data_IF_828042153715
#
_entry.id   IF_828042153715
#
_cell.length_a   1.000
_cell.length_b   1.000
_cell.length_c   1.000
_cell.angle_alpha   90.00
_cell.angle_beta   90.00
_cell.angle_gamma   90.00
#
_symmetry.space_group_name_H-M   'P 1'
#
loop_
_entity.id
_entity.type
_entity.pdbx_description
1 polymer ?
#
# COMPACT_ATOMS: atom_id res chain seq x y z
N UNK A 1 24.87 32.90 -63.12
CA UNK A 1 24.77 32.98 -61.68
C UNK A 1 24.51 34.26 -60.42
N UNK A 2 23.38 34.07 -60.24
CA UNK A 2 23.52 35.46 -59.07
C UNK A 2 23.78 35.10 -57.37
N UNK A 3 24.65 35.22 -57.03
CA UNK A 3 24.78 34.64 -55.75
C UNK A 3 23.94 34.62 -54.46
N UNK A 4 23.85 34.37 -53.97
CA UNK A 4 22.76 33.80 -52.54
C UNK A 4 23.34 34.44 -51.35
N UNK A 5 22.84 35.39 -50.12
CA UNK A 5 23.65 35.83 -49.66
C UNK A 5 23.33 35.14 -48.58
N UNK A 6 24.47 35.14 -47.60
CA UNK A 6 24.33 34.25 -46.39
C UNK A 6 24.52 35.36 -45.19
N UNK A 7 23.38 35.03 -44.45
CA UNK A 7 22.80 35.73 -43.05
C UNK A 7 23.31 34.45 -42.23
N UNK A 8 24.18 34.34 -41.10
CA UNK A 8 24.11 33.27 -40.26
C UNK A 8 23.34 32.68 -39.36
N UNK A 9 21.71 33.81 -39.64
CA UNK A 9 20.91 33.39 -37.89
C UNK A 9 20.39 32.05 -38.59
N UNK A 10 19.84 32.34 -40.19
CA UNK A 10 19.40 31.23 -40.72
C UNK A 10 19.46 29.47 -40.11
N UNK A 11 21.04 29.47 -40.39
CA UNK A 11 21.37 27.76 -40.33
C UNK A 11 21.01 27.35 -38.57
N UNK A 12 21.42 28.06 -37.69
CA UNK A 12 20.94 27.55 -36.80
C UNK A 12 19.39 27.40 -36.46
N UNK A 13 18.81 27.92 -36.84
CA UNK A 13 17.16 27.43 -36.84
C UNK A 13 16.89 26.67 -37.73
N UNK A 14 17.86 26.16 -38.88
CA UNK A 14 17.04 24.75 -39.91
C UNK A 14 17.71 23.72 -39.34
N UNK A 15 19.02 23.72 -38.33
CA UNK A 15 19.51 22.69 -37.80
C UNK A 15 18.64 22.09 -36.41
N UNK A 16 18.45 23.29 -35.43
CA UNK A 16 16.97 22.88 -34.91
C UNK A 16 16.29 22.23 -35.51
N UNK A 17 15.52 22.56 -36.13
CA UNK A 17 13.92 22.02 -36.70
C UNK A 17 14.50 20.54 -37.54
N UNK A 18 16.15 20.52 -38.30
CA UNK A 18 16.67 19.03 -38.46
C UNK A 18 16.80 18.28 -37.49
N UNK A 19 17.19 18.42 -36.32
CA UNK A 19 17.74 17.67 -35.18
C UNK A 19 15.81 17.33 -34.22
N UNK A 20 14.84 18.40 -34.92
CA UNK A 20 13.47 18.04 -33.91
C UNK A 20 12.66 16.99 -35.30
N UNK A 21 12.86 16.96 -36.27
CA UNK A 21 12.11 16.06 -37.24
C UNK A 21 12.77 14.97 -37.25
N UNK A 22 14.14 14.71 -37.09
CA UNK A 22 15.24 13.53 -36.90
C UNK A 22 14.27 12.83 -35.75
N UNK A 23 14.22 13.41 -34.22
CA UNK A 23 13.44 13.28 -33.41
C UNK A 23 12.42 12.50 -33.38
N UNK A 24 11.18 13.46 -34.39
CA UNK A 24 9.53 12.83 -34.60
C UNK A 24 9.85 11.84 -35.21
N UNK A 25 10.86 11.49 -36.14
CA UNK A 25 10.70 10.32 -37.14
C UNK A 25 11.39 9.09 -36.52
N UNK A 26 11.92 9.06 -35.58
CA UNK A 26 12.96 8.04 -35.18
C UNK A 26 11.87 7.39 -33.64
N UNK A 27 10.96 7.76 -33.60
CA UNK A 27 10.30 7.57 -32.33
C UNK A 27 10.03 7.45 -30.66
N UNK A 28 10.66 8.74 -30.67
CA UNK A 28 11.60 9.39 -29.23
C UNK A 28 10.73 10.07 -28.56
N UNK A 29 9.65 10.56 -28.96
CA UNK A 29 8.25 11.42 -28.43
C UNK A 29 7.75 10.48 -27.43
N UNK A 30 6.86 11.01 -26.45
CA UNK A 30 5.74 10.65 -25.65
C UNK A 30 4.69 10.80 -26.24
N UNK A 31 3.66 10.12 -26.58
CA UNK A 31 2.08 10.40 -26.57
C UNK A 31 2.08 11.63 -26.61
N UNK A 32 1.97 12.76 -25.66
CA UNK A 32 1.60 13.75 -25.01
C UNK A 32 2.61 14.58 -25.57
N UNK A 33 3.85 14.52 -25.85
CA UNK A 33 5.25 15.34 -26.48
C UNK A 33 4.52 14.94 -28.20
N UNK A 34 4.03 14.29 -28.57
CA UNK A 34 3.38 14.36 -30.03
C UNK A 34 1.80 15.16 -30.08
N UNK A 35 1.59 15.17 -29.14
CA UNK A 35 0.48 16.11 -29.06
C UNK A 35 0.94 17.57 -28.82
N UNK A 36 1.24 17.79 -28.27
CA UNK A 36 1.26 19.06 -27.77
C UNK A 36 2.52 20.02 -29.51
N UNK A 37 3.38 19.20 -29.80
CA UNK A 37 4.20 19.33 -30.99
C UNK A 37 2.93 19.69 -32.10
N UNK A 38 2.11 18.55 -32.44
CA UNK A 38 1.05 19.00 -33.29
C UNK A 38 0.73 20.29 -33.24
N UNK A 39 -0.05 20.67 -31.83
CA UNK A 39 -0.41 21.88 -31.72
C UNK A 39 0.17 23.17 -32.27
N UNK A 40 1.75 23.40 -31.72
CA UNK A 40 2.70 24.08 -31.99
C UNK A 40 2.86 24.25 -33.28
N UNK A 41 3.08 23.11 -34.06
CA UNK A 41 2.83 23.42 -35.49
C UNK A 41 1.56 23.65 -36.59
N UNK A 42 0.82 23.82 -35.90
CA UNK A 42 -0.61 23.88 -36.42
C UNK A 42 -0.63 25.80 -35.84
N UNK A 43 -0.51 25.92 -34.86
CA UNK A 43 -0.07 27.58 -34.37
C UNK A 43 0.94 28.44 -35.21
N UNK A 44 2.04 27.66 -35.41
CA UNK A 44 2.89 28.56 -36.68
C UNK A 44 2.58 28.12 -37.86
N UNK A 45 1.80 27.32 -38.52
CA UNK A 45 1.48 27.30 -40.15
C UNK A 45 0.38 28.55 -40.26
N UNK A 46 -0.68 28.65 -38.99
CA UNK A 46 -1.68 29.42 -38.93
C UNK A 46 -1.11 31.02 -39.03
N UNK A 47 0.19 31.49 -38.74
CA UNK A 47 1.07 33.01 -38.60
C UNK A 47 1.64 33.17 -39.81
N UNK A 48 2.02 32.11 -40.39
CA UNK A 48 2.75 31.89 -41.71
C UNK A 48 2.32 32.64 -43.04
N UNK A 49 1.09 33.08 -43.32
CA UNK A 49 0.49 33.51 -44.17
C UNK A 49 -0.14 34.56 -44.74
N UNK A 50 0.84 34.89 -46.22
CA UNK A 50 1.22 36.26 -46.62
C UNK A 50 -0.22 37.16 -46.44
N UNK A 51 0.04 38.49 -46.01
CA UNK A 51 -0.84 39.83 -46.19
C UNK A 51 -1.60 40.02 -47.75
N UNK A 52 -1.47 39.70 -48.43
CA UNK A 52 -2.42 40.47 -50.21
C UNK A 52 -3.68 39.44 -50.56
N UNK A 53 -4.62 40.04 -50.12
CA UNK A 53 -5.91 40.06 -50.77
C UNK A 53 -6.85 38.92 -50.81
N UNK A 54 -7.52 38.51 -50.00
CA UNK A 54 -8.92 38.38 -49.81
C UNK A 54 -9.88 38.76 -48.85
N UNK A 55 -10.97 39.42 -48.62
CA UNK A 55 -11.55 39.25 -47.74
C UNK A 55 -12.48 37.91 -47.24
N UNK A 56 -12.08 37.13 -46.69
CA UNK A 56 -12.78 35.61 -45.93
C UNK A 56 -11.29 34.97 -45.61
N UNK A 57 -11.97 34.62 -44.76
CA UNK A 57 -12.16 35.42 -43.26
C UNK A 57 -10.98 35.31 -41.95
N UNK A 58 -10.99 36.49 -41.02
CA UNK A 58 -9.93 36.39 -39.79
C UNK A 58 -10.85 35.45 -39.08
N UNK A 59 -11.81 34.48 -39.26
CA UNK A 59 -12.00 33.78 -38.43
C UNK A 59 -11.46 32.17 -38.14
N UNK A 60 -11.07 31.80 -39.41
CA UNK A 60 -9.96 30.66 -39.80
C UNK A 60 -8.72 30.48 -38.61
N UNK A 61 -8.18 31.71 -38.04
CA UNK A 61 -6.92 31.89 -37.25
C UNK A 61 -7.78 31.57 -36.00
N UNK A 62 -8.86 32.33 -35.38
CA UNK A 62 -9.86 32.07 -34.24
C UNK A 62 -10.08 30.83 -33.82
N UNK A 63 -10.97 30.19 -35.14
CA UNK A 63 -11.58 28.83 -34.93
C UNK A 63 -10.61 27.20 -34.88
N UNK A 64 -9.04 27.83 -35.27
CA UNK A 64 -8.10 27.07 -34.77
C UNK A 64 -7.59 27.43 -33.54
N UNK A 65 -7.35 28.53 -32.95
CA UNK A 65 -6.96 28.57 -31.68
C UNK A 65 -8.46 27.48 -30.92
N UNK A 66 -9.34 28.48 -31.05
CA UNK A 66 -10.79 27.38 -30.57
C UNK A 66 -10.63 26.02 -30.27
N UNK A 67 -10.36 25.42 -31.44
CA UNK A 67 -10.13 23.89 -31.75
C UNK A 67 -9.10 23.59 -30.64
N UNK A 68 -7.72 24.19 -30.68
CA UNK A 68 -6.77 24.13 -29.93
C UNK A 68 -6.72 23.41 -28.41
N UNK A 69 -7.53 24.70 -27.97
CA UNK A 69 -8.20 24.97 -26.61
C UNK A 69 -8.93 24.11 -26.49
N UNK A 70 -9.84 23.25 -26.89
CA UNK A 70 -10.94 22.62 -26.72
C UNK A 70 -10.22 21.25 -26.75
N UNK A 71 -8.98 20.94 -27.18
CA UNK A 71 -8.15 19.90 -27.40
C UNK A 71 -7.29 19.51 -25.56
N UNK A 72 -6.72 20.96 -25.81
CA UNK A 72 -5.70 21.28 -24.23
C UNK A 72 -7.07 21.24 -22.98
N UNK A 73 -8.37 21.70 -23.10
CA UNK A 73 -8.64 21.46 -22.17
C UNK A 73 -9.92 19.76 -22.08
N UNK A 74 -9.66 19.02 -23.03
CA UNK A 74 -10.08 17.52 -23.46
C UNK A 74 -9.12 16.74 -22.48
N UNK A 75 -7.41 16.73 -22.94
CA UNK A 75 -6.47 16.21 -22.74
C UNK A 75 -6.13 16.69 -21.20
N UNK A 76 -6.40 17.93 -20.31
CA UNK A 76 -6.40 18.30 -18.97
C UNK A 76 -7.65 17.04 -18.65
N UNK A 77 -8.70 17.04 -18.68
CA UNK A 77 -9.68 16.36 -18.24
C UNK A 77 -9.42 15.24 -18.29
N UNK A 78 -8.82 14.46 -19.20
CA UNK A 78 -8.48 13.22 -19.22
C UNK A 78 -6.96 12.74 -18.27
N UNK A 79 -6.42 13.55 -18.09
CA UNK A 79 -5.28 13.79 -17.05
C UNK A 79 -5.97 13.52 -15.85
N UNK A 80 -7.09 14.43 -15.75
CA UNK A 80 -7.65 14.46 -14.36
C UNK A 80 -8.12 13.12 -13.75
N UNK A 81 -8.83 12.56 -14.87
CA UNK A 81 -9.55 11.51 -14.79
C UNK A 81 -8.85 10.27 -14.55
N UNK A 82 -7.33 10.39 -15.28
CA UNK A 82 -6.31 9.65 -14.77
C UNK A 82 -5.61 9.42 -13.39
N UNK A 83 -5.94 10.61 -13.05
CA UNK A 83 -5.23 10.51 -11.68
C UNK A 83 -6.37 10.13 -10.50
N UNK A 84 -7.98 10.39 -11.14
CA UNK A 84 -8.67 9.64 -9.81
C UNK A 84 -8.79 8.17 -10.24
N UNK A 85 -8.78 7.08 -11.39
CA UNK A 85 -8.87 6.60 -11.39
C UNK A 85 -7.34 5.82 -10.76
N UNK A 86 -6.11 5.94 -10.51
CA UNK A 86 -4.98 6.02 -10.08
C UNK A 86 -5.26 5.88 -8.50
N UNK A 87 -5.79 7.01 -7.82
CA UNK A 87 -6.30 6.90 -6.53
C UNK A 87 -7.28 6.12 -6.32
N UNK A 88 -8.44 5.97 -6.80
CA UNK A 88 -8.99 4.77 -6.71
C UNK A 88 -8.65 3.49 -6.62
N UNK A 89 -7.66 3.00 -7.01
CA UNK A 89 -7.06 1.65 -7.26
C UNK A 89 -5.96 1.25 -6.36
N UNK A 90 -5.59 2.13 -5.91
CA UNK A 90 -4.80 2.68 -4.62
C UNK A 90 -5.41 2.33 -3.65
N UNK A 91 -6.60 2.84 -3.30
CA UNK A 91 -7.92 2.93 -2.37
C UNK A 91 -8.26 1.16 -2.19
N UNK A 92 -8.24 0.74 -3.49
CA UNK A 92 -8.85 -0.64 -3.53
C UNK A 92 -7.78 -1.38 -3.00
N UNK A 93 -6.46 -1.49 -3.42
CA UNK A 93 -5.60 -2.33 -3.11
C UNK A 93 -5.07 -2.02 -1.71
N UNK A 94 -5.12 -1.04 -1.01
CA UNK A 94 -5.02 -1.07 0.54
C UNK A 94 -6.64 -1.89 1.06
N UNK A 95 -7.71 -1.16 0.80
CA UNK A 95 -8.65 -2.31 1.07
C UNK A 95 -8.63 -4.04 1.04
N UNK A 96 -8.01 -4.28 -0.34
CA UNK A 96 -8.14 -5.89 -0.34
C UNK A 96 -7.22 -5.91 0.87
N UNK A 97 -5.83 -5.22 1.34
CA UNK A 97 -4.63 -5.36 2.30
C UNK A 97 -5.29 -5.74 3.85
N UNK A 98 -6.38 -4.85 3.59
CA UNK A 98 -6.96 -4.60 5.21
C UNK A 98 -7.82 -6.03 5.32
N UNK A 99 -8.23 -6.42 4.20
CA UNK A 99 -9.63 -7.68 4.07
C UNK A 99 -8.70 -9.19 4.35
N UNK A 100 -7.71 -8.72 3.60
CA UNK A 100 -6.93 -10.37 3.84
C UNK A 100 -6.30 -10.39 5.52
N UNK A 101 -5.32 -8.76 5.67
CA UNK A 101 -5.61 -8.85 7.31
C UNK A 101 -6.73 -9.47 8.52
N UNK A 102 -8.13 -8.88 7.57
CA UNK A 102 -8.71 -9.91 8.36
C UNK A 102 -8.83 -11.18 8.73
N UNK A 103 -8.93 -11.67 7.62
CA UNK A 103 -8.93 -13.02 7.10
C UNK A 103 -8.17 -13.69 7.90
N UNK A 104 -6.54 -13.37 8.18
CA UNK A 104 -5.65 -14.11 8.90
C UNK A 104 -5.77 -14.03 10.55
N UNK A 105 -6.28 -12.74 10.69
CA UNK A 105 -6.73 -12.50 12.12
C UNK A 105 -8.05 -13.76 12.65
N UNK A 106 -9.27 -13.77 11.49
CA UNK A 106 -10.43 -14.78 12.18
C UNK A 106 -9.75 -16.06 12.04
N UNK A 107 -9.10 -16.76 11.26
CA UNK A 107 -8.15 -17.60 10.52
C UNK A 107 -7.47 -18.15 12.25
N UNK A 108 -6.59 -17.23 12.84
CA UNK A 108 -5.88 -17.43 14.29
C UNK A 108 -6.89 -17.71 15.23
N UNK A 109 -7.98 -17.00 15.49
CA UNK A 109 -9.09 -17.18 16.11
C UNK A 109 -9.31 -18.25 16.10
N UNK A 110 -10.16 -18.74 15.00
CA UNK A 110 -10.70 -20.54 15.00
C UNK A 110 -9.76 -21.19 15.01
N UNK A 111 -8.19 -21.23 15.53
CA UNK A 111 -7.26 -22.24 15.80
C UNK A 111 -7.32 -22.02 17.35
N UNK A 112 -7.06 -21.00 17.68
CA UNK A 112 -7.65 -20.48 19.14
C UNK A 112 -9.06 -21.38 19.69
N UNK A 113 -9.52 -21.24 18.91
CA UNK A 113 -10.93 -22.28 19.52
C UNK A 113 -10.83 -23.59 19.83
N UNK A 114 -10.27 -24.03 18.32
CA UNK A 114 -10.19 -25.36 18.32
C UNK A 114 -8.86 -26.22 19.96
N UNK A 115 -8.24 -25.41 19.79
CA UNK A 115 -7.13 -25.32 20.83
C UNK A 115 -7.35 -25.52 22.11
N UNK A 116 -8.66 -24.44 22.35
CA UNK A 116 -9.25 -23.95 23.89
C UNK A 116 -10.12 -24.66 23.86
N UNK A 117 -10.46 -25.67 23.15
CA UNK A 117 -11.95 -26.58 23.51
C UNK A 117 -10.54 -27.87 23.81
N UNK A 118 -9.33 -28.46 22.85
CA UNK A 118 -8.35 -29.39 23.13
C UNK A 118 -8.33 -29.22 24.67
N UNK A 119 -7.69 -28.27 24.84
CA UNK A 119 -7.26 -27.90 26.57
C UNK A 119 -8.00 -27.97 27.28
N UNK A 120 -9.24 -27.31 27.26
CA UNK A 120 -10.75 -27.74 27.87
C UNK A 120 -11.01 -29.33 28.16
N UNK A 121 -10.93 -30.10 27.32
CA UNK A 121 -11.30 -31.07 27.05
C UNK A 121 -10.44 -31.80 28.30
N UNK A 122 -9.18 -31.49 27.49
CA UNK A 122 -7.80 -32.48 28.41
C UNK A 122 -7.85 -31.96 30.09
N UNK A 123 -8.75 -30.76 30.82
CA UNK A 123 -8.51 -30.74 31.55
C UNK A 123 -9.81 -31.69 32.23
N UNK A 124 -10.96 -31.73 31.70
CA UNK A 124 -12.06 -32.65 32.13
C UNK A 124 -11.70 -34.08 32.00
N UNK A 125 -11.08 -34.44 31.69
CA UNK A 125 -10.42 -35.75 31.66
C UNK A 125 -9.13 -36.82 32.40
N UNK A 126 -8.68 -35.64 32.64
CA UNK A 126 -7.53 -36.17 33.74
C UNK A 126 -6.26 -36.74 32.70
N UNK A 127 -6.38 -36.65 31.51
CA UNK A 127 -5.59 -37.16 30.98
C UNK A 127 -4.25 -36.29 30.85
N UNK A 128 -3.03 -37.27 30.95
CA UNK A 128 -2.19 -36.67 30.38
C UNK A 128 -2.09 -36.14 29.25
N UNK A 129 -2.91 -35.31 28.20
CA UNK A 129 -3.08 -34.63 26.76
C UNK A 129 -1.79 -33.53 26.93
N UNK A 130 -1.39 -33.07 26.09
CA UNK A 130 -0.38 -32.45 25.98
C UNK A 130 -1.25 -31.17 25.67
N UNK A 131 -0.86 -29.94 26.54
CA UNK A 131 -1.38 -28.65 26.03
C UNK A 131 -1.32 -28.12 25.21
N UNK A 132 -1.98 -27.85 24.02
CA UNK A 132 -1.61 -26.93 22.74
C UNK A 132 -1.88 -25.38 22.81
N UNK A 133 -0.36 -24.61 22.93
CA UNK A 133 -0.07 -22.98 22.63
C UNK A 133 -1.14 -22.51 22.12
N UNK A 134 -1.44 -21.37 22.35
CA UNK A 134 -2.28 -20.21 21.80
C UNK A 134 -1.71 -19.80 20.52
N UNK A 135 -2.01 -19.53 19.42
CA UNK A 135 -1.85 -18.32 18.75
C UNK A 135 -1.80 -16.91 19.33
N UNK A 136 -0.92 -15.73 19.41
CA UNK A 136 -0.94 -14.54 19.78
C UNK A 136 -2.36 -14.03 18.30
N UNK A 137 -3.04 -13.33 18.92
CA UNK A 137 -4.74 -12.77 18.16
C UNK A 137 -4.52 -11.53 18.39
N UNK A 138 -4.01 -10.69 19.37
CA UNK A 138 -3.60 -9.16 19.49
C UNK A 138 -2.45 -8.53 18.18
N UNK A 139 -3.02 -7.83 17.04
CA UNK A 139 -2.06 -7.09 16.44
C UNK A 139 -1.26 -6.16 17.69
N UNK A 140 -0.02 -5.99 16.89
CA UNK A 140 0.96 -4.90 17.81
C UNK A 140 0.54 -3.48 17.69
N UNK A 141 0.11 -3.25 18.57
CA UNK A 141 -0.27 -1.69 18.88
C UNK A 141 0.45 -1.31 17.62
N UNK A 142 -0.75 0.23 16.82
CA UNK A 142 -0.03 0.91 16.06
C UNK A 142 0.91 2.10 16.67
N UNK A 143 2.35 1.75 15.40
CA UNK A 143 3.36 2.54 15.72
C UNK A 143 4.24 2.01 16.63
N UNK A 144 4.09 0.16 17.23
CA UNK A 144 4.87 -0.29 18.11
C UNK A 144 5.69 -1.10 16.74
N UNK A 145 6.33 -0.49 16.57
CA UNK A 145 7.91 -1.63 15.39
C UNK A 145 8.33 -1.87 16.68
N UNK A 146 8.06 -2.77 17.51
CA UNK A 146 9.27 -2.97 18.54
C UNK A 146 10.32 -4.39 17.71
N UNK A 147 11.11 -4.21 17.67
CA UNK A 147 11.98 -5.15 16.83
C UNK A 147 12.20 -6.44 18.15
N UNK A 148 11.47 -7.56 17.38
CA UNK A 148 11.11 -9.05 18.02
C UNK A 148 9.81 -9.31 18.84
N UNK A 149 9.00 -8.10 18.05
CA UNK A 149 7.71 -8.60 19.02
C UNK A 149 7.10 -9.63 17.78
N UNK A 150 6.23 -10.24 18.74
CA UNK A 150 5.63 -11.48 18.38
C UNK A 150 4.92 -11.23 16.88
N UNK A 151 4.67 -11.59 15.96
CA UNK A 151 3.94 -11.70 14.86
C UNK A 151 2.17 -12.25 15.19
N UNK A 152 1.21 -11.53 14.70
CA UNK A 152 -0.49 -12.29 15.01
C UNK A 152 0.05 -13.52 14.17
N UNK A 153 -0.54 -14.67 15.04
CA UNK A 153 -0.40 -16.39 13.99
C UNK A 153 1.02 -16.84 14.75
N UNK A 154 1.77 -15.99 15.44
CA UNK A 154 2.58 -16.77 15.95
C UNK A 154 2.77 -17.71 17.18
N UNK A 155 3.57 -18.70 17.42
CA UNK A 155 3.05 -19.46 18.53
C UNK A 155 4.29 -18.82 19.81
N UNK A 156 3.74 -18.98 21.18
CA UNK A 156 4.80 -18.61 21.96
C UNK A 156 6.11 -19.28 22.08
N UNK A 157 7.64 -18.49 22.61
CA UNK A 157 8.73 -19.56 22.59
C UNK A 157 8.55 -20.59 23.08
N UNK A 158 9.63 -21.71 22.38
CA UNK A 158 9.68 -22.87 23.08
C UNK A 158 9.87 -22.70 24.29
N UNK A 159 9.52 -23.85 24.82
CA UNK A 159 9.34 -24.04 26.16
C UNK A 159 8.54 -23.14 27.29
N UNK A 160 8.34 -21.66 27.25
CA UNK A 160 7.86 -20.93 27.87
C UNK A 160 6.08 -21.40 28.12
N UNK A 161 5.61 -22.14 27.12
CA UNK A 161 4.13 -22.76 27.10
C UNK A 161 3.99 -24.42 27.98
N UNK A 162 3.22 -24.71 28.98
CA UNK A 162 3.28 -25.01 29.66
C UNK A 162 3.15 -26.49 29.37
N UNK A 163 3.94 -27.72 28.66
CA UNK A 163 3.11 -29.01 28.32
C UNK A 163 2.13 -29.52 28.90
N UNK A 164 1.52 -29.43 30.15
CA UNK A 164 0.52 -30.72 30.67
C UNK A 164 0.09 -29.54 32.10
N UNK A 165 -0.83 -30.02 32.55
CA UNK A 165 -2.07 -29.34 33.38
C UNK A 165 -1.21 -29.26 35.05
N UNK A 166 0.11 -29.92 35.26
CA UNK A 166 0.77 -29.92 36.06
C UNK A 166 1.70 -29.11 35.89
N UNK A 167 2.48 -28.78 34.61
CA UNK A 167 3.51 -27.88 34.34
C UNK A 167 2.81 -26.45 34.30
N UNK A 168 1.35 -26.31 33.96
CA UNK A 168 1.24 -24.78 33.92
C UNK A 168 0.44 -24.33 36.03
N UNK A 169 0.06 -25.60 36.60
CA UNK A 169 0.52 -25.24 38.05
C UNK A 169 1.75 -25.15 38.76
N UNK A 170 2.81 -25.47 38.11
CA UNK A 170 4.51 -24.71 38.55
C UNK A 170 4.74 -23.79 38.05
N UNK A 171 3.89 -23.17 37.24
CA UNK A 171 4.50 -21.52 36.06
C UNK A 171 4.88 -20.70 37.63
N UNK A 172 6.14 -20.43 37.35
CA UNK A 172 6.55 -18.72 37.90
C UNK A 172 5.28 -17.59 37.44
N UNK A 173 5.56 -16.68 38.72
CA UNK A 173 5.85 -15.16 38.30
C UNK A 173 6.55 -14.55 37.01
N UNK A 174 7.43 -14.54 36.62
CA UNK A 174 8.54 -14.71 35.44
C UNK A 174 7.81 -15.04 34.45
N UNK A 175 7.81 -16.64 34.22
CA UNK A 175 7.47 -17.43 32.93
C UNK A 175 5.55 -16.52 32.65
N UNK A 176 4.87 -16.32 33.94
CA UNK A 176 3.58 -15.65 33.77
C UNK A 176 3.26 -14.75 32.62
N UNK A 177 4.53 -13.77 33.37
CA UNK A 177 4.83 -12.02 32.85
C UNK A 177 5.18 -12.30 31.14
N UNK A 178 6.48 -13.42 30.79
CA UNK A 178 6.55 -13.66 29.41
C UNK A 178 5.23 -13.77 28.56
N UNK A 179 4.39 -14.93 29.38
CA UNK A 179 3.44 -15.34 28.51
C UNK A 179 2.44 -14.20 28.36
N UNK A 180 2.12 -13.09 29.15
CA UNK A 180 1.30 -11.94 29.57
C UNK A 180 1.92 -11.22 28.30
N UNK A 181 3.18 -10.50 28.19
CA UNK A 181 3.95 -9.68 27.20
C UNK A 181 3.64 -10.49 26.00
N UNK A 182 4.17 -11.51 25.70
CA UNK A 182 3.63 -12.76 24.43
C UNK A 182 2.54 -12.51 23.83
N UNK A 183 1.03 -12.46 24.56
CA UNK A 183 -0.11 -12.48 24.48
C UNK A 183 -0.96 -11.06 24.52
N UNK A 184 -0.26 -10.15 24.98
CA UNK A 184 -1.13 -8.90 25.66
C UNK A 184 -2.00 -9.47 26.43
N UNK A 185 -2.08 -10.10 27.47
CA UNK A 185 -3.04 -10.53 27.99
C UNK A 185 -2.09 -10.34 29.68
N UNK A 186 -2.53 -9.88 30.49
CA UNK A 186 -2.39 -9.99 32.00
C UNK A 186 -3.52 -10.85 32.87
N UNK A 187 -2.63 -11.66 33.30
CA UNK A 187 -3.04 -13.07 33.68
C UNK A 187 -2.91 -12.04 35.28
N UNK A 188 -4.11 -11.29 36.16
CA UNK A 188 -3.96 -10.86 37.34
C UNK A 188 -2.54 -10.11 37.86
N UNK A 189 -2.78 -9.52 38.64
CA UNK A 189 -1.45 -8.34 39.38
C UNK A 189 -0.29 -9.31 39.48
N UNK A 190 0.70 -8.84 39.19
CA UNK A 190 2.12 -9.06 38.89
C UNK A 190 3.15 -9.17 40.32
N UNK A 191 2.35 -8.30 41.13
CA UNK A 191 3.44 -7.87 42.08
C UNK A 191 2.96 -8.34 43.55
N UNK A 192 1.69 -9.17 43.70
CA UNK A 192 0.84 -9.59 44.89
C UNK A 192 1.79 -11.05 45.49
N UNK A 193 1.73 -11.08 46.60
CA UNK A 193 2.36 -12.37 47.00
C UNK A 193 1.62 -13.41 46.62
N UNK A 194 1.66 -14.77 47.83
CA UNK A 194 1.80 -15.94 47.21
C UNK A 194 0.43 -16.43 46.98
N UNK A 195 -0.60 -16.03 46.90
CA UNK A 195 -1.90 -16.08 47.18
C UNK A 195 -2.50 -15.39 45.74
N UNK A 196 -1.40 -14.07 45.17
CA UNK A 196 -1.58 -13.72 43.90
C UNK A 196 -0.70 -14.74 42.89
N UNK A 197 -0.13 -15.42 43.00
CA UNK A 197 0.62 -16.32 41.55
C UNK A 197 -0.46 -17.51 41.76
N UNK A 198 -1.49 -18.19 42.70
CA UNK A 198 -2.35 -18.64 42.19
C UNK A 198 -3.35 -18.53 41.50
N UNK A 199 -4.08 -17.15 42.06
CA UNK A 199 -4.68 -16.17 41.15
C UNK A 199 -4.15 -16.40 39.74
N UNK A 200 -2.82 -15.73 39.55
CA UNK A 200 -2.84 -15.88 38.18
C UNK A 200 -2.77 -16.69 37.33
N UNK A 201 -2.09 -18.02 37.53
CA UNK A 201 -2.16 -19.44 37.33
C UNK A 201 -3.72 -19.79 37.07
N UNK A 202 -4.89 -19.40 37.98
CA UNK A 202 -6.08 -19.89 37.29
C UNK A 202 -6.54 -18.69 36.46
N UNK A 203 -6.03 -17.42 36.06
CA UNK A 203 -6.49 -16.77 35.22
C UNK A 203 -6.05 -16.81 34.30
N UNK A 204 -4.46 -17.58 33.75
CA UNK A 204 -4.02 -18.20 32.35
C UNK A 204 -4.36 -19.45 32.35
N UNK A 205 -4.87 -20.24 33.26
CA UNK A 205 -6.17 -21.41 33.03
C UNK A 205 -7.00 -21.46 31.98
N UNK A 206 -8.07 -20.20 32.89
CA UNK A 206 -8.84 -19.72 31.72
C UNK A 206 -8.96 -19.30 30.80
N UNK A 207 -7.82 -18.20 30.44
CA UNK A 207 -7.61 -17.81 29.04
C UNK A 207 -7.40 -18.92 28.30
N UNK A 208 -6.38 -20.03 28.61
CA UNK A 208 -6.80 -20.91 27.56
C UNK A 208 -7.54 -22.00 27.09
N UNK A 209 -8.41 -21.99 28.27
CA UNK A 209 -9.84 -22.85 27.52
C UNK A 209 -10.76 -22.22 27.59
N UNK A 210 -10.73 -20.76 27.66
CA UNK A 210 -12.25 -19.98 27.65
C UNK A 210 -11.69 -19.20 26.07
#
# INVERSE_FOLDING_TARGET
MPAVPQHPDGQAVWDAERVRWVRVLHGGLTDQQRGDDLIQVVGMAAAALPANNMEAPQQMPAQMQAFVQQVQAGQAQILAQLAQLQAGQAQLQAGLAQVQAGQAQLQVQQQNVRRRSHNAHALHQELAVQLLPLFKEQPLPEGAAVAGAAAVGSLPPANNFPATWAAAEELTNAQLNLLADFYGEQFGNANAGGAALAARRRAFRIFITQ
#
